data_IF_907497036565
#
_entry.id   IF_907497036565
#
_cell.length_a   1.000
_cell.length_b   1.000
_cell.length_c   1.000
_cell.angle_alpha   90.00
_cell.angle_beta   90.00
_cell.angle_gamma   90.00
#
_symmetry.space_group_name_H-M   'P 1'
#
loop_
_entity.id
_entity.type
_entity.pdbx_description
1 polymer ?
#
# COMPACT_ATOMS: atom_id res chain seq x y z
N UNK A 1 6.53 -13.76 37.86
CA UNK A 1 7.26 -14.44 36.69
C UNK A 1 8.51 -14.12 36.64
N UNK A 2 9.66 -14.93 36.21
CA UNK A 2 10.63 -14.96 36.32
C UNK A 2 10.90 -15.01 34.56
N UNK A 3 11.94 -13.71 34.37
CA UNK A 3 12.47 -13.63 33.06
C UNK A 3 13.06 -14.46 32.22
N UNK A 4 12.85 -15.29 31.65
CA UNK A 4 13.58 -16.56 31.05
C UNK A 4 14.79 -15.75 30.28
N UNK A 5 15.96 -15.01 30.15
CA UNK A 5 16.67 -14.61 28.73
C UNK A 5 16.41 -15.34 27.84
N UNK A 6 16.02 -15.60 27.17
CA UNK A 6 15.89 -15.63 25.72
C UNK A 6 17.39 -14.53 25.26
N UNK A 7 18.50 -15.22 24.77
CA UNK A 7 19.26 -14.31 23.99
C UNK A 7 19.63 -12.96 23.53
N UNK A 8 19.84 -12.23 24.36
CA UNK A 8 19.96 -10.94 24.05
C UNK A 8 19.97 -10.55 22.54
N UNK A 9 19.17 -10.07 21.59
CA UNK A 9 18.80 -9.78 20.62
C UNK A 9 19.88 -8.94 20.23
N UNK A 10 21.35 -8.63 20.76
CA UNK A 10 21.94 -7.80 20.85
C UNK A 10 23.33 -8.56 20.05
N UNK A 11 23.29 -9.93 20.00
CA UNK A 11 24.08 -11.06 19.49
C UNK A 11 24.17 -11.40 17.70
N UNK A 12 22.79 -11.39 17.18
CA UNK A 12 22.21 -12.14 16.48
C UNK A 12 22.56 -11.72 15.07
N UNK A 13 23.13 -12.34 14.61
CA UNK A 13 23.44 -11.96 12.92
C UNK A 13 22.39 -10.88 12.34
N UNK A 14 22.29 -9.89 11.91
CA UNK A 14 21.30 -9.08 11.06
C UNK A 14 20.94 -10.57 9.92
N UNK A 15 21.80 -10.68 9.20
CA UNK A 15 21.52 -11.84 8.02
C UNK A 15 20.84 -13.48 8.42
N UNK A 16 20.73 -13.73 9.79
CA UNK A 16 19.92 -14.82 10.37
C UNK A 16 18.52 -14.23 10.40
N UNK A 17 17.88 -12.69 10.59
CA UNK A 17 16.84 -12.52 11.20
C UNK A 17 16.37 -12.28 9.87
N UNK A 18 16.69 -11.61 8.72
CA UNK A 18 16.25 -11.30 7.26
C UNK A 18 15.99 -12.87 6.80
N UNK A 19 16.98 -14.02 7.11
CA UNK A 19 16.62 -15.46 6.18
C UNK A 19 15.44 -15.67 7.58
N UNK A 20 15.17 -15.22 8.55
CA UNK A 20 14.51 -16.02 9.57
C UNK A 20 13.00 -15.55 9.10
N UNK A 21 13.00 -14.14 8.78
CA UNK A 21 11.59 -13.18 8.47
C UNK A 21 11.45 -13.87 6.87
N UNK A 22 12.25 -13.74 6.30
CA UNK A 22 11.87 -14.51 4.61
C UNK A 22 11.11 -15.86 5.04
N UNK A 23 11.72 -17.00 5.78
CA UNK A 23 11.18 -17.80 6.10
C UNK A 23 9.48 -17.78 6.94
N UNK A 24 10.06 -17.18 7.66
CA UNK A 24 8.81 -17.01 8.97
C UNK A 24 7.13 -16.79 7.79
N UNK A 25 7.66 -15.93 6.23
CA UNK A 25 6.81 -16.02 5.14
C UNK A 25 6.47 -16.85 4.53
N UNK A 26 7.32 -17.81 4.14
CA UNK A 26 7.33 -19.09 3.06
C UNK A 26 5.97 -19.91 4.56
N UNK A 27 6.37 -19.75 5.73
CA UNK A 27 5.36 -20.80 6.73
C UNK A 27 3.74 -20.15 6.58
N UNK A 28 4.09 -18.61 6.66
CA UNK A 28 2.73 -17.46 6.80
C UNK A 28 1.85 -18.18 4.98
N UNK A 29 2.35 -18.53 4.41
CA UNK A 29 2.07 -18.41 2.99
C UNK A 29 1.44 -20.04 2.81
N UNK A 30 2.32 -21.28 3.84
CA UNK A 30 1.60 -22.17 4.13
C UNK A 30 0.71 -22.11 5.01
N UNK A 31 0.93 -22.09 5.58
CA UNK A 31 -0.76 -21.83 7.16
C UNK A 31 -1.71 -21.01 6.73
N UNK A 32 -1.73 -19.77 5.85
CA UNK A 32 -2.99 -19.00 5.25
C UNK A 32 -3.46 -20.27 4.54
N UNK A 33 -3.07 -21.00 3.68
CA UNK A 33 -3.40 -22.05 2.26
C UNK A 33 -4.13 -22.92 3.55
N UNK A 34 -4.20 -23.34 4.98
CA UNK A 34 -4.93 -24.59 5.23
C UNK A 34 -5.73 -23.93 6.78
N UNK A 35 -5.75 -22.43 6.74
CA UNK A 35 -6.71 -21.72 7.47
C UNK A 35 -7.62 -21.21 7.38
N UNK A 36 -7.44 -20.46 5.87
CA UNK A 36 -8.52 -19.75 5.05
C UNK A 36 -8.41 -18.32 5.47
N UNK A 37 -7.25 -17.89 6.11
CA UNK A 37 -6.83 -16.14 6.62
C UNK A 37 -6.15 -16.06 5.59
N UNK A 38 -5.92 -14.72 5.54
CA UNK A 38 -5.05 -14.27 4.27
C UNK A 38 -3.62 -14.17 4.65
N UNK A 39 -2.70 -14.35 3.63
CA UNK A 39 -1.16 -14.38 4.21
C UNK A 39 -0.32 -13.04 4.80
N UNK A 40 -1.50 -12.44 4.54
CA UNK A 40 -0.89 -10.58 5.34
C UNK A 40 -1.11 -11.27 6.70
N UNK A 41 -2.16 -11.24 7.48
CA UNK A 41 -2.63 -11.37 8.68
C UNK A 41 -2.18 -11.90 8.78
N UNK A 42 -1.43 -13.40 8.59
CA UNK A 42 -0.36 -14.28 9.68
C UNK A 42 1.20 -13.66 9.66
N UNK A 43 1.43 -12.81 8.54
CA UNK A 43 2.59 -11.63 8.53
C UNK A 43 2.51 -10.66 9.24
N UNK A 44 1.03 -10.18 10.14
CA UNK A 44 1.15 -9.36 10.54
C UNK A 44 0.86 -9.81 12.12
N UNK A 45 0.61 -10.83 12.27
CA UNK A 45 0.35 -11.86 13.88
C UNK A 45 1.99 -12.50 14.42
N UNK A 46 2.52 -12.44 12.84
CA UNK A 46 3.91 -12.99 13.57
C UNK A 46 4.75 -11.90 13.87
N UNK A 47 4.73 -10.49 13.21
CA UNK A 47 5.41 -9.51 13.10
C UNK A 47 4.84 -9.39 14.64
N UNK A 48 4.43 -9.47 15.23
CA UNK A 48 3.57 -8.76 16.42
C UNK A 48 4.43 -9.56 17.71
N UNK A 49 4.19 -11.07 17.20
CA UNK A 49 4.92 -12.43 18.06
C UNK A 49 6.36 -11.97 17.98
N UNK A 50 6.78 -12.07 17.20
CA UNK A 50 8.32 -11.69 17.20
C UNK A 50 9.09 -10.06 17.20
N UNK A 51 7.75 -9.34 17.32
CA UNK A 51 8.16 -8.01 17.84
C UNK A 51 8.25 -7.59 19.90
N UNK A 52 8.55 -6.46 20.14
CA UNK A 52 9.05 -6.57 21.64
C UNK A 52 8.04 -6.89 22.84
N UNK A 53 6.51 -7.12 22.43
CA UNK A 53 5.83 -8.13 23.10
C UNK A 53 5.38 -9.14 22.98
N UNK A 54 6.19 -9.60 22.43
CA UNK A 54 5.92 -11.21 22.61
C UNK A 54 7.51 -11.36 22.59
N UNK A 55 7.99 -12.40 21.66
CA UNK A 55 9.50 -13.46 21.76
C UNK A 55 10.60 -11.84 21.72
N UNK A 56 10.38 -10.82 21.24
CA UNK A 56 11.71 -9.92 21.09
C UNK A 56 12.61 -10.21 20.38
N UNK A 57 12.68 -11.03 19.09
CA UNK A 57 13.19 -11.39 18.91
C UNK A 57 13.99 -10.93 17.21
N UNK A 58 13.18 -10.08 16.85
CA UNK A 58 13.89 -9.04 16.02
C UNK A 58 14.79 -8.16 16.70
N UNK A 59 15.82 -7.91 16.51
CA UNK A 59 16.97 -6.40 16.51
C UNK A 59 16.43 -5.31 16.44
N UNK A 60 16.56 -4.46 17.35
CA UNK A 60 16.04 -3.20 17.03
C UNK A 60 17.17 -2.46 15.80
N UNK A 61 18.57 -2.54 15.68
CA UNK A 61 18.48 -2.46 14.22
C UNK A 61 18.15 -2.84 12.69
N UNK A 62 17.24 -3.97 13.01
CA UNK A 62 16.57 -4.49 11.51
C UNK A 62 15.74 -4.26 11.59
N UNK A 63 14.63 -3.34 12.53
CA UNK A 63 13.55 -2.58 12.58
C UNK A 63 13.47 -1.53 12.12
N UNK A 64 14.85 -0.48 12.74
CA UNK A 64 15.59 0.97 12.27
C UNK A 64 15.69 1.14 10.51
N UNK A 65 15.66 -0.39 9.41
CA UNK A 65 15.50 -0.47 8.40
C UNK A 65 14.00 -0.29 7.86
N UNK A 66 13.17 -0.22 8.33
CA UNK A 66 11.79 -0.56 8.38
C UNK A 66 11.41 0.43 7.16
N UNK A 67 11.40 1.79 7.32
CA UNK A 67 11.37 2.82 6.03
C UNK A 67 11.81 2.40 5.25
N UNK A 68 13.10 1.78 4.78
CA UNK A 68 13.66 1.92 3.62
C UNK A 68 13.12 0.68 3.18
N UNK A 69 12.93 -0.35 3.79
CA UNK A 69 12.15 -1.55 2.90
C UNK A 69 10.59 -1.67 2.63
N UNK A 70 10.36 -0.37 2.97
CA UNK A 70 8.55 0.21 3.32
C UNK A 70 8.58 0.53 1.78
N UNK A 71 9.80 1.53 1.67
CA UNK A 71 9.68 2.28 0.51
C UNK A 71 10.12 1.44 -0.81
N UNK A 72 10.72 0.31 -0.62
CA UNK A 72 11.19 -0.40 -1.93
C UNK A 72 10.10 -1.45 -2.05
N UNK A 73 9.29 -1.61 -0.71
CA UNK A 73 7.94 -2.62 -1.26
C UNK A 73 7.03 -1.71 -1.82
N UNK A 74 6.72 -0.73 -1.45
CA UNK A 74 5.51 -0.14 -2.21
C UNK A 74 6.00 0.54 -3.76
N UNK A 75 6.73 1.17 -3.76
CA UNK A 75 7.76 1.49 -5.06
C UNK A 75 7.26 0.19 -5.84
N UNK A 76 7.61 -0.98 -6.15
CA UNK A 76 7.84 -2.35 -6.52
C UNK A 76 5.98 -2.34 -6.15
N UNK A 77 5.19 -2.46 -5.63
CA UNK A 77 3.95 -2.70 -5.51
C UNK A 77 3.12 -1.89 -6.46
N UNK A 78 3.41 -0.45 -5.98
CA UNK A 78 2.78 0.79 -6.76
C UNK A 78 3.09 0.54 -8.01
N UNK A 79 4.01 0.13 -8.68
CA UNK A 79 4.54 -0.25 -10.16
C UNK A 79 3.31 -1.58 -10.89
N UNK A 80 3.27 -2.35 -9.94
CA UNK A 80 2.40 -3.51 -10.54
C UNK A 80 1.01 -3.36 -10.44
N UNK A 81 0.88 -2.49 -9.36
CA UNK A 81 -1.05 -1.87 -9.67
C UNK A 81 -0.95 -1.05 -10.28
N UNK A 82 -0.18 0.08 -11.08
CA UNK A 82 -0.46 0.40 -12.83
C UNK A 82 -0.73 -0.08 -13.35
N UNK A 83 -0.50 -1.66 -13.86
CA UNK A 83 -0.49 -2.90 -14.80
C UNK A 83 -1.71 -2.41 -14.60
N UNK A 84 -2.77 -2.79 -13.61
CA UNK A 84 -4.20 -2.82 -13.76
C UNK A 84 -5.18 -2.10 -14.20
N UNK A 85 -4.46 -0.54 -14.43
CA UNK A 85 -4.64 0.63 -14.94
C UNK A 85 -4.69 0.45 -16.57
N UNK A 86 -4.21 -0.51 -17.28
CA UNK A 86 -4.05 -0.21 -18.55
C UNK A 86 -5.19 -1.55 -18.92
N UNK A 87 -6.10 -2.18 -18.16
CA UNK A 87 -6.90 -3.00 -18.51
C UNK A 87 -7.73 -2.73 -19.28
N UNK A 88 -8.43 -3.65 -19.93
CA UNK A 88 -10.00 -3.39 -21.10
C UNK A 88 -10.86 -3.49 -20.08
N UNK A 89 -10.88 -3.84 -19.13
CA UNK A 89 -12.00 -3.97 -17.98
C UNK A 89 -12.41 -2.11 -17.90
N UNK A 90 -11.32 -1.32 -17.50
CA UNK A 90 -11.76 0.04 -17.27
C UNK A 90 -12.31 0.62 -18.37
N UNK A 91 -11.91 0.62 -19.63
CA UNK A 91 -12.61 0.98 -21.09
C UNK A 91 -14.19 0.64 -20.87
N UNK A 92 -14.01 -0.34 -20.68
CA UNK A 92 -15.30 -1.46 -21.00
C UNK A 92 -16.65 -0.58 -20.12
N UNK A 93 -16.21 -0.54 -18.87
CA UNK A 93 -17.00 -0.22 -17.38
C UNK A 93 -16.79 1.01 -16.73
N UNK A 94 -15.73 1.85 -17.34
CA UNK A 94 -15.00 2.53 -16.42
C UNK A 94 -15.94 3.75 -15.67
N UNK A 95 -16.98 4.43 -16.28
CA UNK A 95 -18.07 4.95 -15.71
C UNK A 95 -18.46 4.45 -14.32
N UNK A 96 -18.98 3.10 -13.94
CA UNK A 96 -19.66 2.62 -13.02
C UNK A 96 -18.30 2.46 -11.85
N UNK A 97 -17.36 1.97 -12.53
CA UNK A 97 -16.14 2.04 -11.77
C UNK A 97 -15.96 3.30 -11.40
N UNK A 98 -15.28 4.35 -11.93
CA UNK A 98 -15.23 5.25 -11.11
C UNK A 98 -16.30 5.97 -10.42
N UNK A 99 -17.82 5.96 -10.51
CA UNK A 99 -18.83 6.23 -9.31
C UNK A 99 -18.46 5.87 -8.32
N UNK A 100 -18.63 4.69 -8.33
CA UNK A 100 -18.50 3.43 -7.20
C UNK A 100 -17.37 3.39 -6.31
N UNK A 101 -15.68 3.70 -7.03
CA UNK A 101 -14.60 3.96 -6.49
C UNK A 101 -14.77 4.60 -5.45
N UNK A 102 -15.21 6.15 -6.55
CA UNK A 102 -15.16 7.63 -5.78
C UNK A 102 -15.99 7.54 -4.87
N UNK A 103 -17.68 6.97 -4.85
CA UNK A 103 -18.58 6.74 -4.03
C UNK A 103 -17.74 6.62 -2.56
N UNK A 104 -17.74 5.30 -2.78
CA UNK A 104 -16.90 4.43 -1.74
C UNK A 104 -15.64 4.95 -0.77
N UNK A 105 -14.86 5.93 -1.49
CA UNK A 105 -13.75 6.52 -0.80
C UNK A 105 -14.37 7.78 0.03
N UNK A 106 -15.21 8.31 -0.74
CA UNK A 106 -15.71 9.74 0.03
C UNK A 106 -16.76 9.27 0.82
N UNK A 107 -17.33 8.44 0.77
CA UNK A 107 -18.47 7.91 1.93
C UNK A 107 -17.46 7.20 3.16
N UNK A 108 -16.45 6.38 2.55
CA UNK A 108 -15.82 5.86 3.97
C UNK A 108 -15.02 7.12 5.04
N UNK A 109 -14.00 7.87 3.96
CA UNK A 109 -13.68 9.05 4.77
C UNK A 109 -14.87 9.95 5.35
N UNK A 110 -15.90 10.07 4.59
CA UNK A 110 -16.78 11.45 5.34
C UNK A 110 -17.26 10.67 6.74
N UNK A 111 -17.34 9.70 6.67
CA UNK A 111 -18.14 9.03 7.82
C UNK A 111 -17.60 8.51 9.13
N UNK A 112 -15.73 8.10 8.59
CA UNK A 112 -15.02 7.99 9.59
C UNK A 112 -14.49 9.56 10.15
N UNK A 113 -14.60 10.17 9.16
CA UNK A 113 -13.80 11.85 9.83
C UNK A 113 -14.72 12.10 10.67
N UNK A 114 -16.33 12.12 10.02
CA UNK A 114 -17.21 12.50 11.30
C UNK A 114 -17.38 11.83 12.96
N UNK A 115 -16.96 10.57 12.70
CA UNK A 115 -17.02 9.24 13.64
C UNK A 115 -16.04 9.82 14.75
N UNK A 116 -14.83 9.88 13.87
CA UNK A 116 -13.49 10.51 14.16
C UNK A 116 -13.71 11.29 15.51
N UNK A 117 -14.10 12.59 14.78
CA UNK A 117 -14.11 13.91 15.13
C UNK A 117 -15.13 14.01 16.49
N UNK A 118 -16.26 13.45 16.38
CA UNK A 118 -16.82 13.40 17.13
C UNK A 118 -16.46 13.03 19.15
N UNK A 119 -15.64 11.78 18.40
CA UNK A 119 -15.02 10.78 19.32
C UNK A 119 -13.71 11.73 20.31
N UNK A 120 -13.17 12.39 19.16
CA UNK A 120 -12.04 13.00 20.06
C UNK A 120 -11.90 14.39 19.84
N UNK A 121 -12.51 15.24 18.84
CA UNK A 121 -12.50 16.64 19.41
C UNK A 121 -11.26 17.18 18.61
N UNK A 122 -10.54 16.51 17.56
CA UNK A 122 -9.09 16.85 17.33
C UNK A 122 -9.59 16.78 15.53
N UNK A 123 -9.67 17.91 15.41
CA UNK A 123 -9.90 17.98 13.79
C UNK A 123 -8.60 17.36 12.87
N UNK A 124 -7.35 17.17 12.98
CA UNK A 124 -6.05 17.05 12.48
C UNK A 124 -6.26 15.64 12.76
N UNK A 125 -6.17 14.81 13.46
CA UNK A 125 -6.10 13.38 13.89
C UNK A 125 -7.52 12.79 13.18
N UNK A 126 -9.06 13.74 12.98
CA UNK A 126 -9.78 12.88 12.59
C UNK A 126 -9.71 13.04 10.96
N UNK A 127 -8.89 14.00 10.61
CA UNK A 127 -8.71 14.14 8.59
C UNK A 127 -7.56 12.83 8.47
N UNK A 128 -6.54 12.47 9.08
CA UNK A 128 -5.52 11.39 9.08
C UNK A 128 -6.76 10.54 8.90
N UNK A 129 -7.06 10.07 9.85
CA UNK A 129 -7.75 8.54 9.74
C UNK A 129 -8.68 8.66 8.86
N UNK A 130 -9.39 9.55 8.37
CA UNK A 130 -10.50 9.73 7.54
C UNK A 130 -9.65 9.35 6.04
N UNK A 131 -8.29 10.02 5.71
CA UNK A 131 -7.10 9.57 4.72
C UNK A 131 -7.08 8.30 4.36
N UNK A 132 -6.63 7.83 5.77
CA UNK A 132 -6.38 5.95 5.85
C UNK A 132 -7.69 5.33 5.31
N UNK A 133 -9.02 5.67 5.63
CA UNK A 133 -10.23 4.79 5.48
C UNK A 133 -10.41 4.40 3.61
N UNK A 134 -9.98 5.21 2.94
CA UNK A 134 -10.46 4.49 1.89
C UNK A 134 -9.56 2.77 1.49
N UNK A 135 -8.17 2.92 2.09
CA UNK A 135 -7.39 1.96 1.47
C UNK A 135 -7.75 0.28 1.84
N UNK A 136 -7.76 -0.19 0.17
CA UNK A 136 -8.48 -1.80 0.57
C UNK A 136 -7.50 -2.35 -0.61
N UNK A 137 -7.11 -4.01 -0.50
CA UNK A 137 -6.25 -4.30 -0.73
C UNK A 137 -7.16 -5.66 -1.74
N UNK A 138 -6.89 -5.23 -3.20
CA UNK A 138 -6.91 -6.23 -4.29
C UNK A 138 -6.76 -7.65 -4.08
N UNK A 139 -5.79 -8.08 -3.31
CA UNK A 139 -5.17 -9.01 -2.76
C UNK A 139 -6.71 -10.34 -2.67
N UNK A 140 -7.35 -10.01 -1.71
CA UNK A 140 -8.28 -10.91 -0.76
C UNK A 140 -9.39 -10.84 -1.66
N UNK A 141 -9.91 -10.01 -2.49
CA UNK A 141 -10.76 -9.71 -2.79
C UNK A 141 -10.74 -10.91 -4.79
N UNK A 142 -9.34 -10.53 -5.31
CA UNK A 142 -9.01 -11.54 -6.18
C UNK A 142 -8.88 -12.89 -5.78
N UNK A 143 -8.44 -13.53 -4.70
CA UNK A 143 -8.46 -14.71 -4.50
C UNK A 143 -10.08 -15.61 -4.42
N UNK A 144 -10.78 -14.55 -3.66
CA UNK A 144 -11.98 -15.04 -3.82
C UNK A 144 -12.82 -15.11 -4.85
N UNK A 145 -12.20 -14.35 -6.00
CA UNK A 145 -13.04 -14.44 -7.03
C UNK A 145 -12.44 -15.68 -7.82
N UNK A 146 -11.22 -16.10 -7.47
CA UNK A 146 -10.33 -16.99 -8.26
C UNK A 146 -10.68 -18.42 -8.15
N UNK A 147 -11.35 -18.46 -6.55
CA UNK A 147 -11.86 -19.57 -5.71
C UNK A 147 -12.96 -20.20 -6.10
N UNK A 148 -13.99 -19.07 -6.24
CA UNK A 148 -15.32 -18.79 -6.69
C UNK A 148 -15.75 -19.61 -8.13
N UNK A 149 -14.26 -19.25 -8.86
CA UNK A 149 -14.39 -19.08 -10.42
C UNK A 149 -15.59 -18.30 -10.88
N UNK A 150 -15.65 -16.88 -10.27
CA UNK A 150 -16.65 -15.76 -10.26
C UNK A 150 -16.54 -15.14 -12.11
N UNK A 151 -17.11 -15.04 -12.47
CA UNK A 151 -17.19 -14.46 -14.36
C UNK A 151 -18.20 -14.09 -14.44
N UNK A 152 -18.37 -12.22 -14.28
CA UNK A 152 -19.87 -11.76 -14.82
C UNK A 152 -19.42 -10.24 -14.58
N UNK A 153 -20.36 -9.54 -14.75
CA UNK A 153 -20.86 -8.04 -14.80
C UNK A 153 -20.18 -7.64 -13.40
N UNK A 154 -21.03 -8.15 -12.48
CA UNK A 154 -20.34 -7.47 -10.94
C UNK A 154 -19.01 -8.04 -10.49
N UNK A 155 -18.59 -9.09 -10.78
CA UNK A 155 -16.84 -9.50 -10.88
C UNK A 155 -15.98 -8.47 -11.62
N UNK A 156 -16.43 -8.25 -12.67
CA UNK A 156 -15.48 -6.97 -13.70
C UNK A 156 -15.60 -6.02 -12.79
N UNK A 157 -16.58 -5.34 -12.82
CA UNK A 157 -16.47 -3.83 -11.75
C UNK A 157 -16.30 -3.96 -10.18
N UNK A 158 -16.09 -5.27 -9.62
CA UNK A 158 -15.74 -4.86 -8.29
C UNK A 158 -13.96 -5.40 -8.48
N UNK A 159 -13.51 -5.97 -9.29
CA UNK A 159 -11.89 -6.08 -9.81
C UNK A 159 -11.57 -4.81 -10.30
N UNK A 160 -11.79 -3.87 -11.36
CA UNK A 160 -11.98 -2.89 -11.76
C UNK A 160 -11.87 -1.52 -10.37
N UNK A 161 -12.90 -2.03 -9.39
CA UNK A 161 -12.80 -1.03 -8.12
C UNK A 161 -12.06 -0.62 -7.53
N UNK A 162 -11.50 -2.21 -7.45
CA UNK A 162 -10.16 -2.31 -5.87
C UNK A 162 -9.04 -2.03 -6.83
N UNK A 163 -8.99 -2.46 -8.00
CA UNK A 163 -8.06 -1.60 -8.70
C UNK A 163 -7.63 -0.42 -9.06
N UNK A 164 -8.75 0.77 -8.58
CA UNK A 164 -8.69 2.05 -9.03
C UNK A 164 -8.26 2.42 -7.61
N UNK A 165 -9.30 1.94 -6.33
CA UNK A 165 -9.51 2.64 -4.77
C UNK A 165 -7.94 3.01 -4.17
N UNK A 166 -6.94 2.09 -4.33
CA UNK A 166 -5.32 2.71 -3.68
C UNK A 166 -5.05 3.97 -4.37
N UNK A 167 -5.46 4.16 -6.00
CA UNK A 167 -4.56 5.51 -6.49
C UNK A 167 -5.70 6.68 -5.56
N UNK A 168 -7.05 6.18 -5.43
CA UNK A 168 -7.99 7.22 -4.88
C UNK A 168 -7.31 7.59 -3.17
N UNK A 169 -7.60 6.44 -2.68
CA UNK A 169 -6.93 6.85 -1.05
C UNK A 169 -5.82 7.49 -1.14
N UNK A 170 -4.65 7.54 -2.20
CA UNK A 170 -3.58 8.16 -2.36
C UNK A 170 -3.58 9.05 -2.40
N UNK A 171 -4.18 9.77 -3.67
CA UNK A 171 -4.80 11.30 -4.03
C UNK A 171 -5.67 11.57 -2.35
N UNK A 172 -6.63 11.05 -1.84
CA UNK A 172 -7.55 11.71 -0.85
C UNK A 172 -6.28 12.14 0.39
N UNK A 173 -5.66 11.34 0.99
CA UNK A 173 -5.16 11.41 2.04
C UNK A 173 -3.80 12.09 1.48
N UNK A 174 -2.95 12.31 0.85
CA UNK A 174 -2.34 13.30 0.16
C UNK A 174 -3.38 15.05 0.55
N UNK A 175 -4.36 14.85 -0.10
CA UNK A 175 -5.24 16.05 0.11
C UNK A 175 -5.59 16.47 1.39
N UNK A 176 -6.34 15.55 2.81
CA UNK A 176 -6.10 15.76 3.93
C UNK A 176 -5.06 15.86 4.69
N UNK A 177 -4.13 15.21 4.49
CA UNK A 177 -3.02 15.35 5.30
C UNK A 177 -2.52 16.87 4.68
N UNK A 178 -2.58 17.54 3.65
CA UNK A 178 -2.42 18.80 3.70
C UNK A 178 -3.10 20.13 4.11
N UNK A 179 -4.61 19.48 4.51
CA UNK A 179 -5.51 20.32 5.26
C UNK A 179 -5.04 20.39 6.75
N UNK A 180 -4.48 19.02 7.33
CA UNK A 180 -4.39 19.13 8.43
C UNK A 180 -3.06 19.89 8.69
N UNK A 181 -1.92 19.69 8.01
CA UNK A 181 -1.07 20.19 8.14
C UNK A 181 -1.17 21.79 8.35
N UNK A 182 -1.90 22.50 7.64
CA UNK A 182 -2.23 23.80 7.37
C UNK A 182 -3.07 24.09 8.73
N UNK A 183 -4.13 23.00 9.57
CA UNK A 183 -5.02 23.35 10.39
C UNK A 183 -4.03 23.43 12.02
N UNK A 184 -2.75 22.57 11.81
CA UNK A 184 -1.89 22.92 12.84
C UNK A 184 -0.92 24.05 12.75
N UNK A 185 -0.88 24.91 12.19
CA UNK A 185 -0.25 25.83 11.94
C UNK A 185 0.98 25.65 11.08
N UNK A 186 1.08 24.67 10.64
CA UNK A 186 2.69 24.35 9.82
C UNK A 186 2.58 25.16 8.88
N UNK A 187 1.35 24.96 7.82
CA UNK A 187 1.79 25.86 6.43
C UNK A 187 0.63 26.70 6.12
N UNK A 188 0.95 28.03 5.86
CA UNK A 188 0.02 29.10 5.23
C UNK A 188 -1.19 28.72 4.41
N UNK A 189 -2.52 28.55 4.25
CA UNK A 189 -3.64 28.32 3.64
C UNK A 189 -3.07 28.00 2.23
N UNK A 190 -2.68 29.15 1.37
CA UNK A 190 -1.99 28.76 0.25
C UNK A 190 -1.08 27.92 -0.18
N UNK A 191 0.34 27.93 0.24
CA UNK A 191 0.96 27.61 0.36
C UNK A 191 0.62 25.84 0.41
N UNK A 192 -0.09 25.69 1.49
CA UNK A 192 -0.76 23.86 1.56
C UNK A 192 -1.33 23.71 0.45
N UNK A 193 -1.89 24.14 -0.18
CA UNK A 193 -3.17 24.13 -0.99
C UNK A 193 -2.42 23.41 -2.42
N UNK A 194 -1.13 24.98 -2.21
CA UNK A 194 -0.31 24.50 -3.30
C UNK A 194 0.78 23.24 -3.37
N UNK A 195 0.95 22.83 -2.10
CA UNK A 195 1.79 21.40 -1.90
C UNK A 195 1.02 20.38 -1.93
N UNK A 196 -0.15 20.42 -2.34
CA UNK A 196 -1.38 19.19 -2.59
C UNK A 196 -1.62 19.17 -3.71
N UNK A 197 -1.32 19.92 -4.61
CA UNK A 197 -1.35 19.83 -6.24
C UNK A 197 -0.23 19.48 -6.67
N UNK A 198 0.64 20.51 -6.34
CA UNK A 198 2.12 19.72 -6.89
C UNK A 198 2.38 17.97 -6.03
N UNK A 199 1.91 17.78 -5.15
CA UNK A 199 1.97 16.20 -4.49
C UNK A 199 1.71 15.77 -5.55
N UNK A 200 0.43 15.83 -5.67
CA UNK A 200 -0.72 14.52 -7.22
C UNK A 200 0.02 15.29 -8.18
N UNK A 201 -0.19 16.26 -8.77
CA UNK A 201 0.58 16.10 -10.46
C UNK A 201 1.83 16.38 -10.58
N UNK A 202 2.79 16.60 -9.76
CA UNK A 202 4.25 16.51 -9.89
C UNK A 202 4.42 14.68 -9.58
N UNK A 203 3.71 13.88 -9.35
CA UNK A 203 3.58 12.60 -9.15
C UNK A 203 3.41 11.83 -10.53
N UNK A 204 1.66 12.78 -11.16
CA UNK A 204 1.42 12.32 -12.43
C UNK A 204 2.51 12.62 -13.54
N UNK A 205 2.98 13.86 -13.51
CA UNK A 205 3.72 14.17 -14.19
C UNK A 205 5.43 13.64 -14.62
N UNK A 206 5.88 13.27 -13.52
CA UNK A 206 7.13 12.56 -13.03
C UNK A 206 7.08 10.96 -13.44
N UNK A 207 5.89 10.20 -13.44
CA UNK A 207 5.43 9.21 -13.26
C UNK A 207 4.79 8.69 -14.74
N UNK A 208 4.34 9.36 -15.99
CA UNK A 208 4.31 9.48 -17.11
C UNK A 208 5.90 9.83 -17.67
N UNK A 209 6.99 11.24 -17.34
CA UNK A 209 7.98 11.41 -17.76
C UNK A 209 8.69 10.15 -17.76
N UNK A 210 9.09 9.21 -16.88
CA UNK A 210 10.00 8.07 -16.58
C UNK A 210 9.47 6.95 -17.13
N UNK A 211 8.00 7.03 -17.49
CA UNK A 211 7.11 5.52 -17.86
C UNK A 211 7.26 5.22 -19.43
N UNK A 212 7.49 6.66 -20.26
CA UNK A 212 7.67 6.78 -21.77
C UNK A 212 9.32 6.31 -21.81
N UNK A 213 10.45 6.36 -21.19
CA UNK A 213 11.68 5.80 -21.05
C UNK A 213 11.75 4.47 -21.50
N UNK A 214 11.18 3.90 -19.78
CA UNK A 214 10.81 2.84 -20.03
C UNK A 214 10.10 2.02 -20.42
N UNK A 215 8.63 2.27 -21.64
CA UNK A 215 8.51 1.31 -22.28
C UNK A 215 8.91 1.35 -23.09
N UNK A 216 9.71 2.62 -24.22
CA UNK A 216 10.46 2.43 -24.99
C UNK A 216 11.76 1.22 -24.93
N UNK A 217 12.48 1.32 -23.72
CA UNK A 217 13.44 0.27 -23.55
C UNK A 217 13.18 -0.78 -23.39
N UNK A 218 11.98 -1.17 -22.67
CA UNK A 218 11.39 -2.71 -22.30
C UNK A 218 11.55 -3.57 -24.18
N UNK A 219 12.68 -4.23 -23.72
CA UNK A 219 12.56 -5.37 -25.10
C UNK A 219 13.65 -5.00 -25.96
N UNK A 220 14.73 -4.11 -25.72
CA UNK A 220 15.90 -3.98 -26.66
C UNK A 220 16.90 -4.23 -26.63
N UNK A 221 17.07 -5.10 -24.31
CA UNK A 221 18.59 -5.52 -24.07
C UNK A 221 18.80 -6.64 -24.53
N UNK A 222 17.95 -7.49 -24.30
CA UNK A 222 17.62 -8.74 -24.99
C UNK A 222 16.32 -8.89 -25.62
N UNK A 223 15.45 -9.48 -27.06
CA UNK A 223 14.48 -9.29 -27.58
C UNK A 223 13.60 -10.00 -26.79
N UNK A 224 12.89 -9.81 -25.81
CA UNK A 224 11.83 -9.93 -25.16
C UNK A 224 12.03 -10.34 -23.69
N UNK A 225 13.17 -9.59 -23.30
CA UNK A 225 13.22 -9.93 -21.60
C UNK A 225 13.83 -8.78 -21.15
N UNK A 226 12.91 -7.96 -20.84
CA UNK A 226 13.20 -6.88 -19.85
C UNK A 226 13.90 -6.90 -18.53
N UNK A 227 15.10 -6.85 -18.19
CA UNK A 227 15.17 -7.56 -17.02
C UNK A 227 14.87 -7.00 -15.47
N UNK A 228 14.40 -7.93 -14.70
CA UNK A 228 14.44 -7.40 -12.89
C UNK A 228 15.46 -6.06 -13.14
N UNK A 229 16.38 -6.36 -13.48
CA UNK A 229 17.37 -4.91 -12.70
C UNK A 229 17.09 -3.42 -13.46
N UNK A 230 16.35 -3.61 -14.78
CA UNK A 230 16.45 -2.52 -15.69
C UNK A 230 14.63 -2.20 -15.04
N UNK A 231 13.65 -2.90 -15.02
CA UNK A 231 12.83 -2.51 -14.34
C UNK A 231 13.10 -1.72 -12.65
N UNK A 232 13.46 -2.68 -11.95
CA UNK A 232 13.71 -2.08 -10.35
C UNK A 232 14.28 -0.69 -10.26
N UNK A 233 15.65 -1.06 -11.60
CA UNK A 233 15.93 0.11 -11.50
C UNK A 233 15.35 1.73 -11.78
N UNK A 234 14.41 1.41 -12.80
CA UNK A 234 13.76 2.51 -12.94
C UNK A 234 12.84 3.03 -12.47
N UNK A 235 12.03 2.12 -11.51
CA UNK A 235 11.57 1.81 -10.67
C UNK A 235 11.69 2.78 -9.26
N UNK A 236 12.83 2.37 -8.56
CA UNK A 236 13.46 2.86 -7.64
C UNK A 236 14.29 4.23 -8.08
N UNK A 237 14.52 4.40 -9.29
CA UNK A 237 15.23 5.98 -10.01
C UNK A 237 13.83 6.60 -9.89
N UNK A 238 12.94 6.52 -10.41
CA UNK A 238 11.48 7.15 -9.83
C UNK A 238 10.87 7.54 -8.75
N UNK A 239 11.01 6.64 -8.10
CA UNK A 239 10.74 6.63 -6.79
C UNK A 239 11.42 7.40 -5.74
N UNK A 240 12.78 8.04 -5.77
CA UNK A 240 13.80 8.60 -5.23
C UNK A 240 13.66 9.79 -5.53
N UNK A 241 13.36 9.84 -7.23
CA UNK A 241 12.77 11.25 -7.78
C UNK A 241 12.03 11.91 -7.32
N UNK A 242 10.66 11.10 -6.70
CA UNK A 242 9.66 11.42 -6.21
C UNK A 242 9.97 12.25 -5.04
N UNK A 243 10.44 11.01 -4.04
CA UNK A 243 10.91 12.04 -2.72
C UNK A 243 11.60 13.22 -2.77
N UNK A 244 12.98 13.13 -3.67
CA UNK A 244 13.49 14.46 -3.81
C UNK A 244 12.82 15.58 -4.11
N UNK A 245 11.66 15.21 -4.83
CA UNK A 245 11.04 16.77 -4.94
C UNK A 245 10.08 16.73 -4.44
N UNK A 246 9.47 16.20 -3.63
CA UNK A 246 8.62 16.11 -2.13
C UNK A 246 7.46 15.87 -2.59
N UNK A 247 7.29 14.45 -3.87
CA UNK A 247 5.65 14.72 -4.33
C UNK A 247 5.57 12.52 -4.08
N UNK A 248 4.38 12.49 -3.74
CA UNK A 248 3.62 10.93 -3.86
C UNK A 248 4.70 10.05 -4.62
N UNK A 249 5.49 9.12 -3.60
CA UNK A 249 6.59 8.32 -4.52
C UNK A 249 5.50 7.24 -4.81
N UNK A 250 4.80 6.36 -4.22
CA UNK A 250 3.41 5.67 -4.32
C UNK A 250 3.00 6.57 -5.83
N UNK A 251 2.08 7.26 -5.69
CA UNK A 251 1.33 7.26 -6.96
C UNK A 251 2.13 7.69 -8.37
N UNK A 252 3.37 8.16 -8.05
CA UNK A 252 4.39 8.70 -9.15
C UNK A 252 4.78 6.62 -9.84
N UNK A 253 4.71 6.01 -8.86
CA UNK A 253 5.08 4.63 -9.69
C UNK A 253 3.73 3.42 -9.87
N UNK A 254 2.74 4.13 -9.79
CA UNK A 254 1.08 3.59 -9.92
C UNK A 254 1.23 3.89 -11.26
N UNK A 255 1.47 5.34 -11.64
CA UNK A 255 1.36 6.11 -12.49
C UNK A 255 2.66 5.81 -13.58
N UNK A 256 3.93 5.28 -13.14
CA UNK A 256 4.91 4.68 -14.09
C UNK A 256 4.26 3.49 -14.61
N UNK A 257 3.64 2.67 -13.63
CA UNK A 257 3.36 1.42 -14.52
C UNK A 257 2.34 1.23 -15.04
N UNK A 258 1.63 2.41 -15.02
CA UNK A 258 -0.20 2.70 -15.93
C UNK A 258 0.64 2.86 -17.14
N UNK A 259 1.84 3.94 -17.29
CA UNK A 259 2.43 4.61 -18.73
C UNK A 259 3.08 3.34 -18.95
N UNK A 260 3.90 2.53 -18.26
CA UNK A 260 4.51 1.21 -19.46
C UNK A 260 3.28 0.31 -19.80
N UNK A 261 2.44 -0.42 -18.85
CA UNK A 261 1.16 -1.42 -19.05
C UNK A 261 0.54 -0.84 -20.72
N UNK A 262 0.34 1.18 -20.78
CA UNK A 262 -0.48 1.07 -21.88
C UNK A 262 0.39 1.33 -23.25
N UNK A 263 1.74 1.63 -23.18
CA UNK A 263 2.47 1.78 -23.99
C UNK A 263 3.47 0.70 -24.37
N UNK A 264 3.62 -0.18 -23.66
CA UNK A 264 4.78 -1.24 -24.26
C UNK A 264 4.43 -2.50 -25.02
N UNK A 265 4.88 -2.24 -26.07
CA UNK A 265 4.12 -3.60 -27.40
C UNK A 265 4.49 -4.74 -26.42
N UNK A 266 5.13 -5.03 -25.10
CA UNK A 266 4.91 -6.73 -24.82
C UNK A 266 4.73 -5.89 -23.24
N UNK A 267 3.62 -5.62 -22.64
CA UNK A 267 3.56 -5.10 -21.50
C UNK A 267 3.64 -6.53 -20.61
N UNK A 268 3.32 -7.63 -20.68
CA UNK A 268 3.24 -8.74 -19.34
C UNK A 268 4.51 -9.27 -18.81
N UNK A 269 5.62 -8.33 -19.41
CA UNK A 269 7.37 -9.29 -19.09
C UNK A 269 7.73 -8.33 -17.70
N UNK A 270 7.94 -6.77 -17.72
CA UNK A 270 8.61 -6.08 -16.59
C UNK A 270 7.32 -6.44 -15.47
N UNK A 271 6.39 -6.54 -15.80
CA UNK A 271 5.83 -6.77 -14.13
C UNK A 271 5.65 -8.35 -14.03
N UNK A 272 5.75 -9.49 -14.75
CA UNK A 272 6.08 -10.91 -13.82
C UNK A 272 7.07 -10.64 -13.02
N UNK A 273 8.44 -9.74 -13.65
CA UNK A 273 10.28 -9.67 -12.86
C UNK A 273 9.56 -9.20 -11.71
N UNK A 274 9.49 -8.00 -11.79
CA UNK A 274 8.92 -7.38 -10.65
C UNK A 274 8.20 -7.96 -9.60
N UNK A 275 6.78 -8.66 -9.44
CA UNK A 275 6.18 -9.35 -9.17
C UNK A 275 6.93 -10.12 -7.82
N UNK A 276 7.68 -11.19 -8.89
CA UNK A 276 8.83 -11.88 -8.17
C UNK A 276 9.92 -11.51 -7.02
N UNK A 277 10.55 -10.64 -7.43
CA UNK A 277 11.48 -9.65 -6.71
C UNK A 277 10.82 -8.82 -5.99
N UNK A 278 9.61 -8.75 -5.72
CA UNK A 278 8.97 -7.92 -4.85
C UNK A 278 8.42 -8.96 -3.17
N UNK A 279 8.22 -9.70 -3.78
CA UNK A 279 8.03 -10.82 -2.89
C UNK A 279 8.73 -10.79 -1.30
N UNK A 280 9.86 -11.17 -1.55
CA UNK A 280 10.79 -10.79 0.14
C UNK A 280 10.57 -9.68 0.80
N UNK A 281 10.42 -8.33 0.15
CA UNK A 281 10.17 -6.88 0.40
C UNK A 281 9.16 -6.85 0.89
N UNK A 282 7.60 -7.31 0.74
CA UNK A 282 7.07 -7.27 0.90
C UNK A 282 6.18 -8.30 2.20
N UNK A 283 6.99 -9.18 2.63
CA UNK A 283 6.69 -10.14 3.66
C UNK A 283 7.94 -9.32 4.54
N UNK A 284 8.89 -9.03 4.19
CA UNK A 284 9.71 -8.11 5.18
C UNK A 284 8.63 -6.87 5.85
N UNK A 285 8.17 -6.12 4.97
CA UNK A 285 7.38 -4.97 4.67
C UNK A 285 5.75 -5.50 6.55
N UNK A 286 5.25 -6.26 5.77
CA UNK A 286 4.18 -7.21 6.52
C UNK A 286 4.98 -7.58 8.16
N UNK A 287 5.79 -8.05 8.08
CA UNK A 287 6.43 -8.61 9.37
C UNK A 287 6.64 -7.80 10.44
N UNK A 288 7.58 -6.36 9.88
CA UNK A 288 8.15 -5.35 10.32
C UNK A 288 6.97 -4.32 10.85
N UNK A 289 6.02 -4.00 10.08
CA UNK A 289 4.44 -3.52 10.42
C UNK A 289 3.54 -4.24 11.70
N UNK A 290 3.87 -5.72 11.66
CA UNK A 290 3.43 -6.22 12.85
C UNK A 290 4.29 -6.05 14.30
N UNK A 291 5.61 -5.92 13.78
CA UNK A 291 6.61 -5.02 14.93
C UNK A 291 6.76 -4.27 15.24
N UNK A 292 6.18 -3.56 14.59
CA UNK A 292 5.99 -1.95 15.15
C UNK A 292 4.20 -1.49 15.78
N UNK A 293 3.42 -2.86 15.79
CA UNK A 293 2.29 -2.47 16.45
C UNK A 293 2.18 -2.28 17.88
N UNK A 294 2.41 -1.32 18.94
CA UNK A 294 2.06 -0.82 19.50
C UNK A 294 0.66 -1.60 20.58
N UNK A 295 1.14 -2.75 21.21
CA UNK A 295 -0.29 -3.33 22.01
C UNK A 295 -0.75 -2.62 23.42
N UNK A 296 -0.17 -1.64 23.85
CA UNK A 296 -0.11 -0.78 24.90
C UNK A 296 -1.16 0.04 24.62
N UNK A 297 -1.36 0.97 23.24
CA UNK A 297 -1.69 1.83 22.35
C UNK A 297 -3.49 1.78 22.38
N UNK A 298 -3.05 -0.02 21.85
CA UNK A 298 -5.21 -0.57 21.52
C UNK A 298 -5.44 -0.82 23.02
N UNK A 299 -5.09 -0.34 24.45
CA UNK A 299 -5.71 -0.05 25.32
C UNK A 299 -6.63 0.91 25.56
N UNK A 300 -5.80 2.49 24.83
CA UNK A 300 -6.38 3.10 25.00
C UNK A 300 -6.98 3.58 24.27
N UNK A 301 -7.22 3.18 22.53
CA UNK A 301 -7.40 3.45 21.38
C UNK A 301 -8.80 2.20 21.03
N UNK A 302 -8.79 1.37 21.82
CA UNK A 302 -9.32 0.07 21.45
C UNK A 302 -10.88 0.57 20.87
N UNK A 303 -11.49 1.18 21.43
CA UNK A 303 -13.16 2.05 21.51
C UNK A 303 -12.64 2.83 19.77
N UNK A 304 -12.02 3.47 19.94
CA UNK A 304 -11.83 4.36 18.32
C UNK A 304 -11.49 3.75 17.42
N UNK A 305 -10.51 2.59 17.68
CA UNK A 305 -10.40 1.40 16.44
C UNK A 305 -11.77 0.87 16.21
N UNK A 306 -12.36 -0.02 17.13
CA UNK A 306 -14.09 -0.43 17.00
C UNK A 306 -14.54 0.87 16.23
N UNK A 307 -14.49 1.52 16.63
CA UNK A 307 -15.80 2.86 15.68
C UNK A 307 -15.02 3.03 14.62
N UNK A 308 -14.34 3.13 14.44
CA UNK A 308 -13.58 3.66 12.90
C UNK A 308 -13.48 2.50 12.14
N UNK A 309 -14.04 0.70 13.02
CA UNK A 309 -13.79 -0.39 11.59
C UNK A 309 -15.48 -0.09 11.37
N UNK A 310 -16.27 0.11 12.11
CA UNK A 310 -17.59 0.46 11.93
C UNK A 310 -17.84 1.31 10.66
N UNK A 311 -17.18 2.49 11.62
CA UNK A 311 -17.60 3.79 10.30
C UNK A 311 -17.39 3.48 8.95
N UNK A 312 -15.84 2.74 8.72
CA UNK A 312 -15.45 2.45 7.39
C UNK A 312 -16.62 1.85 7.04
N UNK A 313 -16.58 0.81 8.02
CA UNK A 313 -17.50 -0.57 6.60
C UNK A 313 -18.93 0.57 6.58
N UNK A 314 -19.73 1.22 7.20
CA UNK A 314 -20.72 1.67 6.94
C UNK A 314 -20.62 2.74 5.59
N UNK A 315 -19.61 3.45 5.98
CA UNK A 315 -19.28 4.37 4.55
C UNK A 315 -19.14 4.28 3.77
N UNK A 316 -18.10 2.71 3.44
CA UNK A 316 -17.90 1.86 2.26
C UNK A 316 -19.33 1.28 1.57
N UNK A 317 -20.36 0.71 2.11
CA UNK A 317 -21.36 0.02 1.86
C UNK A 317 -22.43 1.49 1.65
N UNK A 318 -22.28 2.49 2.16
CA UNK A 318 -23.25 4.00 1.82
C UNK A 318 -23.24 4.46 0.41
N UNK A 319 -21.33 4.17 0.39
CA UNK A 319 -21.11 5.05 -0.39
C UNK A 319 -20.99 4.26 -1.77
N UNK A 320 -20.62 3.21 -2.15
CA UNK A 320 -20.52 1.99 -2.94
C UNK A 320 -22.08 1.26 -3.39
N UNK A 321 -23.23 2.01 -2.88
CA UNK A 321 -24.67 1.01 -2.74
C UNK A 321 -25.57 2.11 -4.04
#
# INVERSE_FOLDING_TARGET
MQYVPIVAATEVPELLVIGGLILAGYIAHSLGRFIHVPRVTILLLLGILAGPFGLNVIPKDVAEWFPEITDIALAMVGFLLGESFAGREIKRTGATVLAVSLGETLGAAIVVFVVAYLMLGNMVIALLLAGIAPASDPAASLDVVRENRADGPLTKTVLGVVAIDDAWGVILFSFLLVFAETLSGQSSGAAGIGKGLWDVFGAILLGILFGFPMAWLTGRIKKGEPSVLEASGIVFICAGVAKYLDVSYLLTCIVLGATVANRAKHHTRPFRDIEGASEPFLVMFFLLAGYECDLASLQTLGLLGIAYVIARSVGLIAGGG
#
